data_IF_283281470994
#
_entry.id   IF_283281470994
#
_cell.length_a   1.000
_cell.length_b   1.000
_cell.length_c   1.000
_cell.angle_alpha   90.00
_cell.angle_beta   90.00
_cell.angle_gamma   90.00
#
_symmetry.space_group_name_H-M   'P 1'
#
loop_
_entity.id
_entity.type
_entity.pdbx_description
1 polymer ?
#
# COMPACT_ATOMS: atom_id res chain seq x y z
N UNK A 1 17.84 -9.04 39.80
CA UNK A 1 17.84 -10.29 38.81
C UNK A 1 16.72 -10.59 37.74
N UNK A 2 15.46 -10.41 38.50
CA UNK A 2 14.20 -10.04 38.05
C UNK A 2 13.60 -8.64 37.50
N UNK A 3 14.22 -7.72 37.36
CA UNK A 3 14.05 -6.15 37.38
C UNK A 3 14.34 -6.20 36.12
N UNK A 4 16.18 -6.91 35.52
CA UNK A 4 16.83 -6.44 34.21
C UNK A 4 15.68 -7.26 33.16
N UNK A 5 15.25 -8.47 33.61
CA UNK A 5 14.88 -9.02 32.89
C UNK A 5 13.27 -8.44 32.34
N UNK A 6 12.95 -7.63 32.95
CA UNK A 6 11.32 -6.93 32.72
C UNK A 6 11.97 -5.75 31.24
N UNK A 7 12.89 -4.94 31.85
CA UNK A 7 13.44 -3.86 30.83
C UNK A 7 13.83 -4.29 29.31
N UNK A 8 14.51 -5.42 29.59
CA UNK A 8 14.84 -6.59 27.85
C UNK A 8 13.31 -6.58 27.14
N UNK A 9 12.44 -6.99 27.87
CA UNK A 9 11.07 -7.47 26.88
C UNK A 9 10.11 -5.95 26.47
N UNK A 10 10.77 -4.54 27.10
CA UNK A 10 10.21 -3.23 26.33
C UNK A 10 10.66 -3.00 25.20
N UNK A 11 11.99 -3.44 24.49
CA UNK A 11 12.55 -2.71 23.88
C UNK A 11 12.48 -3.62 22.30
N UNK A 12 11.90 -5.16 22.40
CA UNK A 12 11.37 -5.65 21.33
C UNK A 12 10.07 -5.34 20.59
N UNK A 13 10.24 -5.36 19.21
CA UNK A 13 8.59 -5.10 19.03
C UNK A 13 8.12 -4.03 18.38
N UNK A 14 9.01 -3.44 17.33
CA UNK A 14 8.17 -2.22 16.69
C UNK A 14 9.05 -2.85 15.24
N UNK A 15 8.38 -3.71 14.55
CA UNK A 15 8.78 -4.07 13.01
C UNK A 15 7.62 -3.62 12.25
N UNK A 16 7.62 -2.45 11.73
CA UNK A 16 6.44 -2.25 10.16
C UNK A 16 6.76 -3.73 9.62
N UNK A 17 5.14 -3.90 10.06
CA UNK A 17 5.33 -5.34 8.85
C UNK A 17 4.25 -4.27 7.48
N UNK A 18 5.52 -4.16 6.68
CA UNK A 18 5.26 -3.64 5.14
C UNK A 18 4.77 -4.31 4.82
N UNK A 19 3.48 -4.28 4.24
CA UNK A 19 2.47 -4.53 3.36
C UNK A 19 2.89 -4.26 1.95
N UNK A 20 2.78 -5.11 0.73
CA UNK A 20 2.83 -4.46 -0.33
C UNK A 20 2.31 -2.63 -0.72
N UNK A 21 2.08 -2.20 0.18
CA UNK A 21 1.34 -1.12 0.38
C UNK A 21 2.85 -0.06 -0.15
N UNK A 22 1.82 1.26 -1.14
CA UNK A 22 2.40 2.29 -1.66
C UNK A 22 2.20 3.52 -0.64
N UNK A 23 3.19 2.98 0.34
CA UNK A 23 3.46 4.41 1.43
C UNK A 23 3.66 5.98 1.20
N UNK A 24 4.04 6.00 -0.16
CA UNK A 24 4.91 7.21 -1.07
C UNK A 24 4.86 7.31 -2.05
N UNK A 25 5.35 8.23 -3.05
CA UNK A 25 5.16 8.10 -4.66
C UNK A 25 6.08 6.86 -4.64
N UNK A 26 5.56 6.45 -5.93
CA UNK A 26 6.29 5.21 -6.52
C UNK A 26 6.05 4.27 -5.42
N UNK A 27 6.25 3.82 -4.29
CA UNK A 27 6.48 3.03 -3.46
C UNK A 27 7.38 3.00 -2.63
N UNK A 28 7.61 1.93 -1.78
CA UNK A 28 9.16 2.42 -0.63
C UNK A 28 10.39 2.55 -1.34
N UNK A 29 10.30 2.19 -2.98
CA UNK A 29 11.47 1.99 -3.12
C UNK A 29 11.71 3.03 -4.30
N UNK A 30 10.74 3.95 -4.18
CA UNK A 30 10.44 5.03 -5.09
C UNK A 30 10.67 4.46 -6.45
N UNK A 31 10.45 3.48 -6.90
CA UNK A 31 10.74 2.71 -8.23
C UNK A 31 9.82 2.53 -9.38
N UNK A 32 8.84 2.39 -8.36
CA UNK A 32 7.11 2.55 -9.45
C UNK A 32 7.25 1.49 -9.71
N UNK A 33 7.65 -0.06 -8.97
CA UNK A 33 7.11 -1.51 -9.28
C UNK A 33 6.48 -2.05 -8.41
N UNK A 34 5.34 -2.14 -8.61
CA UNK A 34 4.75 -3.50 -7.81
C UNK A 34 4.97 -4.64 -7.86
N UNK A 35 5.05 -5.54 -6.61
CA UNK A 35 5.08 -6.73 -5.80
C UNK A 35 4.45 -7.20 -5.67
N UNK A 36 3.24 -7.35 -6.30
CA UNK A 36 1.69 -8.40 -6.36
C UNK A 36 2.08 -9.01 -7.19
N UNK A 37 1.22 -10.33 -7.01
CA UNK A 37 1.26 -11.47 -8.12
C UNK A 37 0.08 -12.18 -7.57
N UNK A 38 -0.27 -13.30 -8.97
CA UNK A 38 -1.88 -13.97 -8.44
C UNK A 38 -2.82 -12.65 -9.31
N UNK A 39 -2.13 -11.36 -9.97
CA UNK A 39 -3.15 -10.58 -10.95
C UNK A 39 -4.36 -11.39 -12.01
N UNK A 40 -5.46 -11.23 -12.21
CA UNK A 40 -6.30 -11.63 -13.60
C UNK A 40 -5.08 -11.01 -14.23
N UNK A 41 -4.72 -12.44 -15.54
CA UNK A 41 -4.13 -12.33 -16.79
C UNK A 41 -5.11 -11.81 -18.20
N UNK A 42 -6.51 -12.17 -17.84
CA UNK A 42 -7.31 -11.45 -18.39
C UNK A 42 -8.73 -11.29 -17.94
N UNK A 43 -9.84 -10.42 -18.18
CA UNK A 43 -10.66 -10.18 -17.47
C UNK A 43 -12.16 -11.26 -17.95
N UNK A 44 -13.04 -11.22 -17.10
CA UNK A 44 -13.97 -12.20 -17.44
C UNK A 44 -14.72 -11.05 -19.11
N UNK A 45 -15.71 -11.91 -19.48
CA UNK A 45 -16.46 -11.42 -20.32
C UNK A 45 -17.29 -10.24 -19.84
N UNK A 46 -18.04 -10.52 -19.12
CA UNK A 46 -18.85 -9.54 -18.63
C UNK A 46 -17.97 -7.93 -17.70
N UNK A 47 -16.73 -8.51 -17.61
CA UNK A 47 -15.76 -7.64 -17.17
C UNK A 47 -15.28 -7.75 -15.13
N UNK A 48 -14.84 -7.12 -14.73
CA UNK A 48 -14.63 -7.14 -13.07
C UNK A 48 -15.91 -6.51 -12.46
N UNK A 49 -16.20 -7.15 -11.28
CA UNK A 49 -17.24 -6.12 -10.76
C UNK A 49 -16.98 -4.59 -10.49
N UNK A 50 -17.45 -3.76 -10.76
CA UNK A 50 -17.47 -2.40 -10.17
C UNK A 50 -17.65 -2.42 -8.52
N UNK A 51 -16.90 -2.30 -7.80
CA UNK A 51 -16.33 -1.91 -6.37
C UNK A 51 -16.54 -0.65 -5.63
N UNK A 52 -16.88 0.18 -6.57
CA UNK A 52 -16.39 1.82 -6.07
C UNK A 52 -17.05 2.72 -7.49
N UNK A 53 -17.81 3.61 -7.53
CA UNK A 53 -17.63 5.19 -8.39
C UNK A 53 -17.94 6.30 -7.65
N UNK A 54 -16.40 7.14 -8.12
CA UNK A 54 -17.25 8.35 -7.20
C UNK A 54 -17.40 9.46 -8.46
N UNK A 55 -18.50 10.13 -8.69
CA UNK A 55 -18.94 11.30 -9.54
C UNK A 55 -18.84 12.53 -9.39
N UNK A 56 -18.21 12.93 -8.26
CA UNK A 56 -17.80 14.21 -7.50
C UNK A 56 -16.39 14.59 -7.77
N UNK A 57 -15.92 13.93 -9.03
CA UNK A 57 -14.47 14.74 -9.02
C UNK A 57 -14.35 16.23 -9.72
N UNK A 58 -13.54 16.59 -9.04
CA UNK A 58 -13.65 18.07 -9.69
C UNK A 58 -12.97 18.05 -10.93
N UNK A 59 -12.94 19.06 -11.70
CA UNK A 59 -12.75 19.73 -13.61
C UNK A 59 -11.13 18.76 -13.51
N UNK A 60 -9.67 18.39 -12.62
CA UNK A 60 -8.61 18.32 -12.75
C UNK A 60 -7.95 19.49 -13.52
N UNK A 61 -6.90 20.05 -12.72
CA UNK A 61 -6.56 20.71 -13.17
C UNK A 61 -4.66 20.18 -13.59
N UNK A 62 -4.74 20.33 -15.09
CA UNK A 62 -2.87 20.80 -15.61
C UNK A 62 -2.40 22.16 -16.04
N UNK A 63 -0.89 22.74 -15.89
CA UNK A 63 -0.77 23.68 -15.62
C UNK A 63 -0.63 23.96 -17.16
N UNK A 64 -0.31 25.16 -17.31
CA UNK A 64 0.30 25.44 -18.58
C UNK A 64 1.02 25.11 -19.68
N UNK A 65 1.12 24.35 -20.72
CA UNK A 65 1.78 23.29 -21.07
C UNK A 65 3.35 24.41 -22.02
#
# INVERSE_FOLDING_TARGET
>A
MKKILFTTLFFATVFDLVAGDWPQWRGSNRDGISRETGLLQAWPSAGPERIWLSRDIGIGYSGPG
#
